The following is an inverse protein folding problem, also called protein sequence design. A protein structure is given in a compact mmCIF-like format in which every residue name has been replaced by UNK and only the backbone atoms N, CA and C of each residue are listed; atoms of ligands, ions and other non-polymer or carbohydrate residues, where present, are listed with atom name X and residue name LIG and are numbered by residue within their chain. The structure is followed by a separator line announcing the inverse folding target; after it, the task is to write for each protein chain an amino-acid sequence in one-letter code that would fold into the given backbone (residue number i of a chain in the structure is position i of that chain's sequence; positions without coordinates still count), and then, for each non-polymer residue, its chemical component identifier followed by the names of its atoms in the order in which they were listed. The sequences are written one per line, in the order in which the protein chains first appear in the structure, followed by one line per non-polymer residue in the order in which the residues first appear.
data_IF_200298067961
#
_entry.id   IF_200298067961
#
_cell.length_a   1.000
_cell.length_b   1.000
_cell.length_c   1.000
_cell.angle_alpha   90.00
_cell.angle_beta   90.00
_cell.angle_gamma   90.00
#
_symmetry.space_group_name_H-M   'P 1'
#
loop_
_entity.id
_entity.type
_entity.pdbx_description
1 polymer ?
#
# COMPACT_ATOMS: atom_id res chain seq x y z
N UNK A 1 2.73 68.65 -28.39
CA UNK A 1 3.01 67.35 -28.31
C UNK A 1 3.08 66.32 -27.10
N UNK A 2 1.84 65.65 -27.26
CA UNK A 2 1.75 64.69 -25.90
C UNK A 2 2.24 63.18 -26.64
N UNK A 3 3.12 63.01 -25.69
CA UNK A 3 3.84 61.52 -25.61
C UNK A 3 3.23 60.73 -24.75
N UNK A 4 2.48 59.42 -25.60
CA UNK A 4 1.40 58.48 -25.16
C UNK A 4 2.31 57.17 -24.90
N UNK A 5 2.60 56.72 -23.34
CA UNK A 5 3.06 56.18 -22.98
C UNK A 5 2.32 54.86 -23.26
N UNK A 6 3.19 53.90 -23.89
CA UNK A 6 2.64 52.34 -24.35
C UNK A 6 3.00 51.80 -22.94
N UNK A 7 2.36 51.51 -22.52
CA UNK A 7 2.71 50.29 -21.14
C UNK A 7 1.91 48.92 -21.62
N UNK A 8 3.55 48.42 -21.96
CA UNK A 8 3.48 46.94 -22.20
C UNK A 8 2.78 45.92 -20.96
N UNK A 9 1.98 45.39 -20.86
CA UNK A 9 1.54 44.25 -19.70
C UNK A 9 2.09 42.96 -20.13
N UNK A 10 3.56 42.39 -19.57
CA UNK A 10 3.70 41.45 -20.01
C UNK A 10 3.36 40.28 -18.95
N UNK A 11 2.06 39.76 -19.34
CA UNK A 11 1.43 38.73 -18.64
C UNK A 11 1.98 37.38 -18.52
N UNK A 12 2.92 37.56 -17.60
CA UNK A 12 3.66 36.26 -17.04
C UNK A 12 2.61 34.84 -17.17
N UNK A 13 2.35 34.32 -18.11
CA UNK A 13 2.20 32.80 -18.36
C UNK A 13 3.20 32.15 -17.69
N UNK A 14 2.38 31.85 -16.43
CA UNK A 14 2.93 30.68 -15.63
C UNK A 14 3.20 29.61 -16.62
N UNK A 15 4.76 28.78 -16.85
CA UNK A 15 4.73 27.73 -17.60
C UNK A 15 4.52 26.59 -16.60
N UNK A 16 3.62 25.69 -16.67
CA UNK A 16 3.19 24.70 -16.32
C UNK A 16 4.02 23.68 -16.22
N UNK A 17 5.71 24.02 -15.10
CA UNK A 17 6.46 22.95 -15.12
C UNK A 17 5.74 21.56 -15.31
N UNK A 18 5.90 20.82 -16.60
CA UNK A 18 5.69 19.53 -16.47
C UNK A 18 7.05 18.87 -15.23
N UNK A 19 6.26 18.25 -14.31
CA UNK A 19 6.47 17.42 -13.30
C UNK A 19 8.04 17.32 -13.34
N UNK A 20 9.17 17.73 -12.36
CA UNK A 20 10.56 17.09 -12.70
C UNK A 20 10.18 15.74 -11.67
N UNK A 21 10.94 15.35 -12.76
CA UNK A 21 11.46 13.73 -12.41
C UNK A 21 12.36 14.07 -11.04
N UNK A 22 12.01 13.91 -10.11
CA UNK A 22 13.07 13.62 -9.00
C UNK A 22 13.43 12.02 -8.98
N UNK A 23 14.82 11.79 -8.49
CA UNK A 23 15.27 10.67 -7.54
C UNK A 23 15.66 10.91 -5.86
N UNK A 24 15.19 9.97 -5.19
CA UNK A 24 15.68 9.69 -4.19
C UNK A 24 17.29 9.24 -4.16
N UNK A 25 18.36 10.39 -2.65
CA UNK A 25 19.63 9.88 -2.84
C UNK A 25 19.77 9.69 -1.24
N UNK A 26 20.46 9.66 -0.91
CA UNK A 26 20.83 9.30 0.59
C UNK A 26 22.47 10.01 0.95
N UNK A 27 22.60 11.13 2.00
CA UNK A 27 23.57 11.35 2.55
C UNK A 27 23.69 11.44 3.83
N UNK A 28 24.54 10.59 4.99
CA UNK A 28 24.38 10.33 6.26
C UNK A 28 23.46 10.21 6.44
N UNK A 29 23.32 8.70 6.05
CA UNK A 29 21.61 8.28 6.28
C UNK A 29 20.43 9.19 6.34
N UNK A 30 20.69 10.10 5.79
CA UNK A 30 19.39 11.01 5.55
C UNK A 30 18.56 10.93 4.37
N UNK A 31 17.71 10.90 3.79
CA UNK A 31 17.07 11.14 2.62
C UNK A 31 17.13 12.31 1.85
N UNK A 32 17.24 12.84 0.82
CA UNK A 32 16.90 14.14 0.27
C UNK A 32 16.48 13.62 -1.10
N UNK A 33 16.80 14.89 -1.90
CA UNK A 33 15.44 14.01 -3.82
C UNK A 33 16.69 15.17 -3.98
N UNK A 34 16.71 14.84 -5.71
CA UNK A 34 17.75 15.42 -6.78
C UNK A 34 17.08 15.39 -7.90
N UNK A 35 17.33 16.75 -8.94
CA UNK A 35 16.91 16.36 -9.93
C UNK A 35 17.67 15.64 -11.24
N UNK A 36 17.36 15.66 -12.72
CA UNK A 36 18.06 14.63 -13.53
C UNK A 36 19.19 15.52 -13.75
N UNK A 37 19.54 16.52 -13.38
CA UNK A 37 20.58 17.31 -13.88
C UNK A 37 21.39 17.03 -12.01
N UNK A 38 21.45 16.51 -11.40
CA UNK A 38 21.93 16.06 -9.96
C UNK A 38 21.76 17.42 -8.73
N UNK A 39 20.89 18.54 -9.18
CA UNK A 39 21.01 19.65 -8.31
C UNK A 39 20.06 18.92 -7.31
N UNK A 40 20.22 19.37 -6.07
CA UNK A 40 19.46 19.14 -5.49
C UNK A 40 18.27 20.32 -4.73
N UNK A 41 17.15 19.15 -5.41
CA UNK A 41 16.08 19.97 -4.57
C UNK A 41 15.52 20.31 -3.50
N UNK A 42 15.35 18.49 -2.61
CA UNK A 42 15.24 18.67 -1.35
C UNK A 42 16.23 17.92 -0.65
N UNK A 43 17.24 19.31 0.45
CA UNK A 43 18.39 18.26 1.17
C UNK A 43 17.63 17.30 2.19
N UNK A 44 18.89 16.43 1.92
CA UNK A 44 18.89 15.35 2.94
C UNK A 44 18.59 15.48 4.62
N UNK A 45 17.79 15.85 4.68
CA UNK A 45 17.27 15.82 6.25
C UNK A 45 16.19 14.69 6.65
N UNK A 46 15.09 14.38 5.54
CA UNK A 46 14.37 13.15 6.65
C UNK A 46 15.14 11.77 6.81
N UNK A 47 14.37 11.19 7.70
CA UNK A 47 14.98 9.78 8.11
C UNK A 47 14.81 8.37 6.95
N UNK A 48 13.64 8.59 6.70
CA UNK A 48 13.20 7.72 5.77
C UNK A 48 12.49 8.47 4.41
N UNK A 49 12.26 8.36 3.36
CA UNK A 49 11.62 8.36 2.01
C UNK A 49 11.31 7.50 1.13
N UNK A 50 10.29 7.78 0.17
CA UNK A 50 9.46 7.15 -0.74
C UNK A 50 10.20 8.06 -2.00
N UNK A 51 10.18 7.25 -3.40
CA UNK A 51 10.11 7.57 -4.42
C UNK A 51 8.81 8.54 -4.60
N UNK A 52 9.18 9.47 -5.48
CA UNK A 52 7.56 10.41 -6.05
C UNK A 52 6.92 9.27 -6.38
N UNK A 53 5.43 9.64 -6.05
CA UNK A 53 4.11 8.83 -7.07
C UNK A 53 3.10 9.60 -7.26
N UNK A 54 2.44 10.30 -8.42
CA UNK A 54 1.73 10.99 -8.55
C UNK A 54 2.03 12.65 -7.79
N UNK A 55 3.46 12.93 -8.43
CA UNK A 55 4.26 14.41 -7.19
C UNK A 55 4.07 14.56 -6.31
N UNK A 56 3.83 13.18 -5.18
CA UNK A 56 4.19 13.41 -3.88
C UNK A 56 4.62 12.03 -3.09
N UNK A 57 5.61 12.66 -2.45
CA UNK A 57 6.58 11.40 -1.51
C UNK A 57 6.21 11.47 -0.31
N UNK A 58 6.14 10.14 0.37
CA UNK A 58 6.37 10.16 1.89
C UNK A 58 7.11 10.25 2.56
N UNK A 59 7.60 10.96 3.32
CA UNK A 59 8.68 11.23 4.22
C UNK A 59 8.34 11.10 5.56
N UNK A 60 9.67 10.99 6.29
CA UNK A 60 9.65 10.70 7.78
C UNK A 60 10.70 11.64 8.39
N UNK A 61 10.62 12.62 9.51
CA UNK A 61 11.43 12.81 10.38
C UNK A 61 10.55 12.79 11.78
N UNK A 62 11.75 12.87 12.78
CA UNK A 62 11.42 12.25 14.40
C UNK A 62 10.14 11.78 14.71
N UNK A 63 10.69 10.51 14.42
CA UNK A 63 9.47 9.20 13.96
C UNK A 63 8.09 9.75 13.34
N UNK A 64 8.02 10.66 13.07
CA UNK A 64 6.31 11.13 12.08
C UNK A 64 6.72 11.19 10.41
N UNK A 65 5.42 10.67 10.00
CA UNK A 65 5.19 10.55 8.65
C UNK A 65 4.52 11.56 8.19
N UNK A 66 4.67 12.47 7.11
CA UNK A 66 4.09 13.46 6.07
C UNK A 66 3.98 13.29 4.83
N UNK A 67 3.83 14.59 4.21
CA UNK A 67 4.14 14.49 2.75
C UNK A 67 4.33 14.83 2.39
N UNK A 68 5.34 15.62 1.14
CA UNK A 68 6.17 17.00 0.30
C UNK A 68 5.61 16.80 -1.35
N UNK A 69 5.83 17.86 -2.17
CA UNK A 69 5.75 17.49 -3.50
C UNK A 69 7.09 17.78 -3.62
N UNK A 70 7.38 17.90 -5.40
CA UNK A 70 8.46 17.71 -6.29
C UNK A 70 9.15 19.34 -5.79
N UNK A 71 8.74 19.87 -4.83
CA UNK A 71 9.38 21.31 -5.12
C UNK A 71 10.27 21.44 -3.60
N UNK A 72 9.88 20.59 -2.48
CA UNK A 72 10.21 19.76 -0.92
C UNK A 72 9.25 20.40 -0.11
N UNK A 73 8.00 21.05 -0.60
CA UNK A 73 6.90 22.08 0.20
C UNK A 73 6.45 20.54 1.35
N UNK A 74 6.22 20.50 2.42
CA UNK A 74 5.41 19.79 3.02
C UNK A 74 3.97 20.03 3.07
N UNK A 75 3.46 19.19 2.03
CA UNK A 75 1.54 19.13 1.53
C UNK A 75 1.20 18.60 2.56
N UNK A 76 1.59 17.80 3.45
CA UNK A 76 0.91 17.63 4.37
C UNK A 76 1.60 17.21 5.73
N UNK A 77 1.50 17.98 7.03
CA UNK A 77 2.97 17.63 7.95
C UNK A 77 2.89 16.18 8.24
N UNK A 78 4.09 16.21 9.11
CA UNK A 78 5.02 15.38 9.60
C UNK A 78 4.28 14.98 11.11
N UNK A 79 2.70 14.55 11.32
CA UNK A 79 2.22 14.60 12.41
C UNK A 79 1.85 12.96 12.54
N UNK A 80 1.51 12.01 11.39
CA UNK A 80 1.63 10.59 11.50
C UNK A 80 2.53 9.83 12.08
N UNK A 81 1.82 8.85 13.01
CA UNK A 81 2.87 7.84 13.33
C UNK A 81 3.02 6.55 12.29
N UNK A 82 1.91 6.51 12.07
CA UNK A 82 2.47 5.50 10.34
C UNK A 82 1.84 5.93 8.81
N UNK A 83 2.41 5.59 8.00
CA UNK A 83 1.58 5.95 6.74
C UNK A 83 2.11 5.45 5.36
N UNK A 84 0.67 4.97 4.68
CA UNK A 84 1.39 5.00 3.22
C UNK A 84 1.25 5.61 2.20
N UNK A 85 1.73 5.08 0.88
CA UNK A 85 1.56 5.82 0.13
C UNK A 85 0.46 6.23 -0.68
N UNK A 86 0.14 6.73 -1.19
CA UNK A 86 -1.55 7.40 -2.04
C UNK A 86 -2.15 6.21 -2.76
N UNK A 87 -3.05 5.38 -3.20
CA UNK A 87 -3.55 4.61 -3.41
C UNK A 87 -4.69 4.89 -3.72
N UNK A 88 -5.57 5.05 -5.38
CA UNK A 88 -6.69 5.02 -5.14
C UNK A 88 -6.96 6.39 -4.71
N UNK A 89 -6.12 7.49 -4.62
CA UNK A 89 -6.44 9.32 -4.23
C UNK A 89 -6.63 9.01 -2.45
N UNK A 90 -6.36 7.76 -1.84
CA UNK A 90 -6.51 7.88 0.00
C UNK A 90 -5.06 7.42 -0.22
N UNK A 91 -4.47 7.68 1.15
CA UNK A 91 -3.66 7.20 2.04
C UNK A 91 -3.80 6.81 3.67
N UNK A 92 -3.82 5.27 3.87
CA UNK A 92 -3.57 4.81 4.68
C UNK A 92 -2.73 5.59 6.00
N UNK A 93 -3.25 6.43 7.07
CA UNK A 93 -2.55 7.05 8.07
C UNK A 93 -2.56 6.34 9.64
N UNK A 94 -1.75 6.02 10.36
CA UNK A 94 -2.32 5.81 11.43
C UNK A 94 -2.15 7.12 12.55
N UNK A 95 -2.88 7.79 13.50
CA UNK A 95 -3.25 8.77 14.31
C UNK A 95 -3.97 8.39 15.46
N UNK A 96 -3.24 8.76 16.63
CA UNK A 96 -3.55 8.40 18.58
C UNK A 96 -3.82 7.09 18.63
N UNK A 97 -2.82 6.18 17.96
CA UNK A 97 -2.69 4.97 17.87
C UNK A 97 -3.74 3.88 17.22
N UNK A 98 -4.75 4.61 16.00
CA UNK A 98 -5.70 4.12 15.14
C UNK A 98 -5.55 4.45 13.64
N UNK A 99 -5.95 3.71 13.31
CA UNK A 99 -5.62 3.94 11.82
C UNK A 99 -6.77 4.37 10.56
N UNK A 100 -6.75 5.23 10.04
CA UNK A 100 -8.13 6.04 9.21
C UNK A 100 -7.56 6.25 7.73
N UNK A 101 -7.94 7.07 7.04
CA UNK A 101 -7.56 7.51 5.36
C UNK A 101 -7.89 8.53 5.43
N UNK A 102 -6.95 9.05 4.89
CA UNK A 102 -7.18 10.81 4.18
C UNK A 102 -7.00 11.20 2.63
N UNK A 103 -7.87 12.01 1.98
CA UNK A 103 -7.40 12.25 1.08
C UNK A 103 -5.65 13.22 0.88
N UNK A 104 -5.24 13.81 -0.79
CA UNK A 104 -4.21 15.06 -0.74
C UNK A 104 -4.26 16.14 -0.06
N UNK A 105 -5.56 16.36 0.42
CA UNK A 105 -6.00 17.51 1.18
C UNK A 105 -5.57 17.22 2.96
N UNK A 106 -5.08 16.28 3.41
CA UNK A 106 -4.88 16.13 4.43
C UNK A 106 -6.90 16.25 5.37
N UNK A 107 -7.77 15.75 4.42
CA UNK A 107 -9.45 15.58 4.93
C UNK A 107 -8.97 14.50 5.17
N UNK A 108 -9.55 13.93 6.48
CA UNK A 108 -10.29 12.58 7.00
C UNK A 108 -11.46 12.21 6.00
N UNK A 109 -11.02 10.89 5.28
CA UNK A 109 -11.97 10.73 4.01
C UNK A 109 -12.78 9.94 5.13
N UNK A 110 -12.07 8.91 5.95
CA UNK A 110 -12.12 7.57 7.34
C UNK A 110 -11.88 8.01 8.61
N UNK A 111 -12.20 7.99 9.25
CA UNK A 111 -11.68 8.54 10.48
C UNK A 111 -11.19 7.59 11.45
N UNK A 112 -9.23 7.32 11.63
CA UNK A 112 -8.85 6.82 12.53
C UNK A 112 -9.80 5.96 13.48
N UNK A 113 -10.02 4.73 13.19
CA UNK A 113 -10.98 4.09 14.19
C UNK A 113 -10.78 2.56 13.90
N UNK A 114 -9.55 2.21 13.25
CA UNK A 114 -9.47 0.70 13.02
C UNK A 114 -7.90 0.32 13.63
N UNK A 115 -7.96 -0.84 14.28
CA UNK A 115 -6.91 -1.37 15.13
C UNK A 115 -5.69 -1.12 14.16
N UNK A 116 -5.92 -1.87 13.00
CA UNK A 116 -5.40 -2.34 11.91
C UNK A 116 -5.60 -1.99 10.49
N UNK A 117 -5.14 -1.60 9.48
CA UNK A 117 -5.82 -1.04 8.27
C UNK A 117 -4.46 -1.23 7.17
N UNK A 118 -5.02 -1.33 5.68
CA UNK A 118 -3.66 -1.41 4.80
C UNK A 118 -4.39 -0.99 3.60
N UNK A 119 -3.45 -0.56 2.39
CA UNK A 119 -3.94 0.18 1.48
C UNK A 119 -5.00 -0.14 0.53
N UNK A 120 -5.49 0.47 -0.42
CA UNK A 120 -6.59 -0.21 -0.88
C UNK A 120 -5.64 -0.86 -2.15
N UNK A 121 -6.57 -2.50 -2.87
CA UNK A 121 -6.75 -2.96 -3.28
C UNK A 121 -7.79 -3.70 -4.23
N UNK A 122 -8.04 -3.52 -5.61
CA UNK A 122 -8.91 -3.87 -6.49
C UNK A 122 -10.00 -3.10 -5.78
N UNK A 123 -10.09 -1.47 -5.18
CA UNK A 123 -11.09 -1.10 -4.50
C UNK A 123 -11.63 -1.14 -2.97
N UNK A 124 -11.00 -2.07 -2.25
CA UNK A 124 -11.14 -2.57 -1.16
C UNK A 124 -9.80 -2.81 -0.42
N UNK A 125 -10.20 -1.78 1.04
CA UNK A 125 -9.01 -1.92 1.90
C UNK A 125 -9.45 -2.91 2.99
N UNK A 126 -8.44 -3.85 3.56
CA UNK A 126 -8.54 -4.46 4.45
C UNK A 126 -8.47 -3.59 5.62
N UNK A 127 -9.03 -4.45 6.71
CA UNK A 127 -9.21 -3.23 8.25
C UNK A 127 -9.45 -4.34 9.27
N UNK A 128 -9.25 -3.78 10.37
CA UNK A 128 -9.28 -4.68 11.57
C UNK A 128 -9.86 -3.79 12.88
N UNK A 129 -10.72 -4.30 13.17
CA UNK A 129 -11.17 -3.53 15.13
C UNK A 129 -11.95 -4.76 15.61
N UNK A 130 -11.16 -4.74 16.98
CA UNK A 130 -11.81 -5.50 17.92
C UNK A 130 -10.81 -6.53 17.43
N UNK A 131 -9.75 -7.12 16.59
CA UNK A 131 -9.61 -8.76 16.55
C UNK A 131 -9.61 -9.16 15.42
N UNK A 132 -10.85 -8.72 14.65
CA UNK A 132 -11.28 -8.79 13.43
C UNK A 132 -11.31 -8.31 12.41
N UNK A 133 -11.07 -9.19 11.08
CA UNK A 133 -10.89 -8.32 10.07
C UNK A 133 -12.14 -8.46 9.42
N UNK A 134 -12.23 -7.51 8.32
CA UNK A 134 -13.03 -7.38 7.24
C UNK A 134 -12.84 -6.10 5.93
N UNK A 135 -13.27 -6.28 5.37
CA UNK A 135 -12.85 -5.06 4.48
C UNK A 135 -14.09 -3.72 3.85
N UNK A 136 -13.20 -2.91 3.79
CA UNK A 136 -14.23 -1.51 3.46
C UNK A 136 -14.07 -0.95 2.23
N UNK A 137 -15.12 -0.23 1.69
CA UNK A 137 -14.22 0.47 -0.09
C UNK A 137 -14.18 1.85 -0.07
N UNK A 138 -14.00 2.50 -0.56
CA UNK A 138 -13.31 4.03 -0.79
C UNK A 138 -14.18 4.86 -0.09
N UNK A 139 -15.38 5.17 0.56
CA UNK A 139 -16.11 5.62 1.23
C UNK A 139 -15.80 5.19 2.53
N UNK A 140 -14.85 4.00 2.76
CA UNK A 140 -15.22 3.88 4.18
C UNK A 140 -16.51 3.06 4.97
N UNK A 141 -17.26 2.62 3.74
CA UNK A 141 -18.32 1.66 3.56
C UNK A 141 -17.73 -0.44 4.01
N UNK A 142 -18.29 -0.96 5.11
CA UNK A 142 -17.96 -1.55 5.48
C UNK A 142 -18.93 -2.31 4.61
N UNK A 143 -18.37 -3.01 3.32
CA UNK A 143 -18.37 -3.97 2.14
C UNK A 143 -18.25 -5.84 2.49
N UNK A 144 -17.76 -6.16 3.09
CA UNK A 144 -17.52 -7.40 3.82
C UNK A 144 -17.39 -7.48 5.57
N UNK A 145 -18.35 -7.74 6.09
CA UNK A 145 -18.25 -7.82 7.73
C UNK A 145 -16.78 -8.20 8.59
N UNK A 146 -16.53 -7.63 9.44
CA UNK A 146 -15.51 -7.91 10.23
C UNK A 146 -15.67 -8.94 10.99
N UNK A 147 -15.37 -10.63 10.60
CA UNK A 147 -15.41 -11.35 11.61
C UNK A 147 -14.42 -12.33 10.82
N UNK A 148 -13.34 -12.15 10.31
CA UNK A 148 -12.41 -13.17 10.20
C UNK A 148 -11.29 -13.06 11.03
N UNK A 149 -10.83 -13.85 11.16
CA UNK A 149 -9.53 -13.61 11.83
C UNK A 149 -8.52 -13.43 11.59
N UNK A 150 -7.97 -13.93 10.05
CA UNK A 150 -7.32 -12.64 9.40
C UNK A 150 -7.76 -12.73 7.82
N UNK A 151 -7.63 -11.68 7.07
CA UNK A 151 -7.85 -11.55 5.91
C UNK A 151 -6.51 -10.89 5.36
N UNK A 152 -6.18 -11.23 3.62
CA UNK A 152 -4.95 -10.96 2.95
C UNK A 152 -6.02 -10.20 1.97
N UNK A 153 -5.39 -8.97 1.31
CA UNK A 153 -5.51 -8.25 0.58
C UNK A 153 -5.94 -8.99 -0.70
N UNK A 154 -7.34 -8.37 -1.45
CA UNK A 154 -7.71 -8.44 -2.71
C UNK A 154 -6.76 -8.72 -3.96
N UNK A 155 -6.68 -9.92 -4.76
CA UNK A 155 -5.86 -10.51 -5.93
C UNK A 155 -6.25 -10.63 -6.91
N UNK A 156 -6.60 -10.85 -8.44
CA UNK A 156 -7.81 -11.73 -9.58
C UNK A 156 -9.40 -11.64 -8.77
N UNK A 157 -9.48 -11.40 -7.75
CA UNK A 157 -11.25 -11.32 -7.96
C UNK A 157 -11.12 -11.87 -6.46
N UNK A 158 -10.13 -12.45 -5.90
CA UNK A 158 -10.13 -13.07 -4.37
C UNK A 158 -9.50 -12.67 -3.40
N UNK A 159 -9.84 -12.68 -2.16
CA UNK A 159 -9.60 -12.27 -0.73
C UNK A 159 -9.06 -14.02 -0.01
N UNK A 160 -7.98 -14.06 0.48
CA UNK A 160 -7.87 -15.01 1.68
C UNK A 160 -7.99 -14.78 2.93
N UNK A 161 -8.84 -15.49 3.61
CA UNK A 161 -9.95 -15.28 4.38
C UNK A 161 -9.29 -16.62 5.85
N UNK A 162 -9.45 -16.14 6.66
CA UNK A 162 -9.61 -17.48 7.70
C UNK A 162 -10.62 -16.98 8.80
N UNK A 163 -11.21 -17.94 9.17
CA UNK A 163 -12.02 -18.11 10.23
C UNK A 163 -11.25 -20.17 11.11
N UNK A 164 -11.52 -19.66 12.43
CA UNK A 164 -11.48 -20.72 13.22
C UNK A 164 -10.52 -21.84 12.42
N UNK A 165 -9.15 -20.82 12.43
CA UNK A 165 -7.81 -21.38 11.55
C UNK A 165 -8.12 -22.43 10.57
N UNK A 166 -8.88 -22.23 9.70
CA UNK A 166 -9.09 -22.34 8.45
C UNK A 166 -9.23 -21.69 7.88
N UNK A 167 -8.59 -21.54 6.74
CA UNK A 167 -8.16 -21.27 5.11
C UNK A 167 -9.20 -21.15 4.18
N UNK A 168 -9.48 -20.29 3.43
CA UNK A 168 -10.40 -20.22 2.06
C UNK A 168 -10.34 -18.62 1.25
N UNK A 169 -11.06 -18.72 0.46
CA UNK A 169 -11.35 -17.61 -0.57
C UNK A 169 -12.50 -17.19 -0.70
N UNK A 170 -12.91 -15.62 -0.41
CA UNK A 170 -14.10 -15.09 -0.40
C UNK A 170 -13.91 -14.21 -2.22
N UNK A 171 -14.94 -13.69 -2.81
CA UNK A 171 -15.41 -12.34 -3.57
C UNK A 171 -15.36 -11.46 -3.24
N UNK A 172 -15.48 -10.48 -4.17
CA UNK A 172 -15.37 -8.73 -3.74
C UNK A 172 -16.80 -9.26 -2.72
N UNK A 173 -18.03 -9.43 -3.02
CA UNK A 173 -18.84 -9.62 -2.54
C UNK A 173 -18.92 -10.26 -1.19
N UNK A 174 -17.91 -11.03 -0.79
CA UNK A 174 -18.12 -11.37 0.83
C UNK A 174 -18.55 -12.86 0.39
N UNK A 175 -18.94 -13.65 -0.59
CA UNK A 175 -18.76 -14.78 -1.13
C UNK A 175 -18.25 -16.06 -0.83
N UNK A 176 -18.33 -16.65 -0.12
CA UNK A 176 -17.48 -17.77 -0.05
C UNK A 176 -17.28 -18.84 -1.74
N UNK A 177 -16.07 -18.57 -1.73
CA UNK A 177 -15.69 -19.35 -3.87
C UNK A 177 -15.03 -20.46 -3.36
N UNK A 178 -13.91 -20.79 -2.46
CA UNK A 178 -13.69 -22.06 -1.94
C UNK A 178 -13.52 -22.13 -0.45
N UNK A 179 -14.35 -23.05 -0.04
CA UNK A 179 -14.39 -23.35 1.35
C UNK A 179 -13.41 -22.93 2.03
N UNK A 180 -13.56 -22.55 3.25
CA UNK A 180 -12.67 -22.71 4.72
C UNK A 180 -12.07 -23.72 5.18
N UNK A 181 -11.52 -24.21 4.60
CA UNK A 181 -10.87 -25.76 5.06
C UNK A 181 -9.15 -26.12 4.86
N UNK A 182 -8.41 -25.12 4.49
CA UNK A 182 -6.98 -25.23 4.24
C UNK A 182 -6.63 -24.70 5.77
N UNK A 183 -5.03 -25.73 5.78
CA UNK A 183 -4.70 -25.18 6.77
C UNK A 183 -3.68 -24.15 6.63
N UNK A 184 -3.21 -23.29 5.50
CA UNK A 184 -3.14 -22.27 4.93
C UNK A 184 -3.45 -22.04 3.27
N UNK A 185 -3.22 -20.33 3.40
CA UNK A 185 -3.44 -20.21 2.03
C UNK A 185 -2.42 -18.77 1.51
N UNK A 186 -2.70 -18.65 0.12
CA UNK A 186 -1.98 -17.47 -0.84
C UNK A 186 -2.79 -17.23 -1.30
N UNK A 187 -2.58 -15.66 -1.76
CA UNK A 187 -3.02 -15.14 -2.75
C UNK A 187 -3.11 -15.79 -3.95
N UNK A 188 -3.92 -15.45 -4.70
CA UNK A 188 -3.67 -15.79 -6.24
C UNK A 188 -2.84 -14.69 -6.65
N UNK A 189 -1.74 -15.87 -7.73
CA UNK A 189 -1.09 -14.74 -8.42
C UNK A 189 -1.63 -14.41 -10.16
N UNK A 190 -0.15 -13.72 -10.53
CA UNK A 190 -1.07 -13.38 -11.53
C UNK A 190 -1.30 -14.83 -13.07
N UNK A 191 -0.50 -15.89 -12.95
CA UNK A 191 -1.11 -17.11 -13.14
C UNK A 191 -2.74 -17.85 -13.03
N UNK A 192 -2.91 -17.11 -12.10
CA UNK A 192 -4.72 -17.27 -11.15
C UNK A 192 -4.58 -18.81 -10.88
N UNK A 193 -3.04 -18.43 -9.56
CA UNK A 193 -3.02 -19.82 -9.11
C UNK A 193 -2.89 -19.61 -7.88
N UNK A 194 -2.72 -20.13 -6.92
CA UNK A 194 -2.80 -19.75 -5.65
C UNK A 194 -1.80 -21.27 -4.60
N UNK A 195 -1.07 -21.20 -4.12
CA UNK A 195 -0.58 -22.24 -2.85
C UNK A 195 -1.68 -22.24 -1.43
N UNK A 196 -1.87 -23.26 -1.54
CA UNK A 196 -2.51 -23.61 0.04
C UNK A 196 -1.70 -25.21 0.72
N UNK A 197 -1.64 -25.37 1.97
CA UNK A 197 -1.51 -26.48 2.53
C UNK A 197 -2.91 -26.87 2.96
N UNK A 198 -2.97 -28.25 3.09
CA UNK A 198 -3.91 -29.26 3.31
C UNK A 198 -3.37 -30.67 3.83
N UNK A 199 -3.79 -30.52 5.53
CA UNK A 199 -3.49 -31.95 6.06
C UNK A 199 -1.43 -31.97 6.04
N UNK A 200 -0.87 -30.90 6.23
CA UNK A 200 0.38 -31.06 6.09
C UNK A 200 0.94 -30.54 4.74
N UNK A 201 0.22 -31.27 3.80
CA UNK A 201 1.14 -30.88 2.16
C UNK A 201 0.49 -29.76 1.73
N UNK A 202 1.60 -29.18 0.44
CA UNK A 202 1.05 -28.20 -0.09
C UNK A 202 0.92 -28.35 -1.39
N UNK A 203 0.15 -27.65 -2.09
CA UNK A 203 -0.78 -28.03 -3.42
C UNK A 203 -0.68 -26.21 -4.24
N UNK A 204 -1.16 -26.14 -5.63
CA UNK A 204 -1.18 -25.60 -6.76
C UNK A 204 -2.82 -25.47 -6.88
N UNK A 205 -3.35 -24.44 -6.41
CA UNK A 205 -4.81 -24.69 -6.77
C UNK A 205 -5.28 -23.55 -7.84
N UNK A 206 -6.38 -23.62 -8.73
CA UNK A 206 -7.33 -22.62 -9.55
C UNK A 206 -7.77 -22.28 -9.00
N UNK A 207 -8.68 -21.01 -9.44
CA UNK A 207 -9.32 -19.92 -8.64
C UNK A 207 -10.91 -20.89 -8.15
N UNK A 208 -11.48 -22.18 -8.86
CA UNK A 208 -12.59 -22.24 -8.46
C UNK A 208 -12.08 -23.54 -7.31
N UNK A 209 -10.74 -23.80 -6.67
CA UNK A 209 -10.32 -24.76 -6.04
C UNK A 209 -9.86 -26.21 -6.41
N UNK A 210 -9.56 -26.20 -7.71
CA UNK A 210 -9.46 -27.21 -8.17
C UNK A 210 -7.75 -27.86 -8.01
N UNK A 211 -7.33 -28.94 -7.63
CA UNK A 211 -5.62 -28.90 -7.44
C UNK A 211 -5.38 -29.31 -8.62
N UNK A 212 -4.36 -28.39 -8.86
CA UNK A 212 -3.15 -28.35 -10.31
C UNK A 212 -2.30 -29.36 -10.06
N UNK A 213 -1.93 -28.85 -8.93
CA UNK A 213 -0.42 -29.93 -8.69
C UNK A 213 -0.04 -30.14 -7.25
N UNK A 214 0.76 -30.96 -6.94
CA UNK A 214 1.52 -31.05 -5.50
C UNK A 214 2.64 -30.09 -5.81
N UNK A 215 2.62 -29.75 -4.31
CA UNK A 215 4.38 -28.71 -5.08
C UNK A 215 4.88 -29.69 -3.21
N UNK A 216 6.42 -29.81 -3.52
CA UNK A 216 7.33 -30.83 -3.11
C UNK A 216 7.69 -29.40 -1.62
N UNK A 217 7.68 -30.32 -0.65
CA UNK A 217 7.83 -29.30 0.63
C UNK A 217 9.69 -28.97 -0.08
N UNK A 218 10.04 -27.71 0.17
CA UNK A 218 11.52 -27.75 0.28
C UNK A 218 12.35 -27.87 1.56
N UNK A 219 12.92 -29.06 0.88
CA UNK A 219 13.58 -29.83 1.82
C UNK A 219 15.01 -28.79 1.95
N UNK A 220 15.79 -28.58 3.09
CA UNK A 220 16.59 -27.80 3.02
C UNK A 220 17.95 -28.97 2.67
N UNK A 221 18.71 -28.00 1.86
CA UNK A 221 19.98 -28.49 0.97
C UNK A 221 20.96 -29.55 1.98
N UNK A 222 20.28 -29.69 3.38
CA UNK A 222 21.83 -29.83 4.39
C UNK A 222 21.52 -31.79 4.33
N UNK A 223 20.15 -32.20 4.17
CA UNK A 223 19.98 -33.62 3.87
C UNK A 223 21.01 -34.42 2.60
N UNK A 224 20.86 -33.36 1.58
CA UNK A 224 21.11 -34.72 0.32
C UNK A 224 23.05 -34.39 0.55
N UNK A 225 23.49 -33.59 1.28
CA UNK A 225 25.32 -34.11 1.48
C UNK A 225 25.32 -35.45 2.31
N UNK A 226 24.99 -35.29 3.28
CA UNK A 226 25.09 -36.59 4.50
C UNK A 226 24.46 -37.95 3.51
N UNK A 227 23.99 -38.41 2.60
CA UNK A 227 23.38 -39.46 2.13
C UNK A 227 24.98 -39.46 0.76
N UNK A 228 25.76 -38.79 0.49
CA UNK A 228 27.07 -38.88 -0.32
C UNK A 228 28.02 -39.07 0.46
N UNK A 229 28.23 -39.58 1.71
CA UNK A 229 29.71 -39.88 2.11
C UNK A 229 29.57 -41.32 2.86
#
# INVERSE_FOLDING_TARGET
MKKTMFVVFISSMALVSQGQTLTRFYHQSKVGYKNQKNEIIVNPNYQAGSEFSDGIALVMANNKRGYIDQTGKEIIPLQYEDAAAFVDGLACVKFGGKYGYINKKADWIIQPIYDEAYTFHEGKARVQKNGKWGFINLRGDVTIPLKYDLAQDFSMGLAVVSLNNKFGYISEKGQEVIALQYDAAMSFNRDQQAMISLKGENYMISKTGKILKEVEKYVEHEEREKKRK
#
